data_IF_270215082637
#
_entry.id   IF_270215082637
#
_cell.length_a   1.000
_cell.length_b   1.000
_cell.length_c   1.000
_cell.angle_alpha   90.00
_cell.angle_beta   90.00
_cell.angle_gamma   90.00
#
_symmetry.space_group_name_H-M   'P 1'
#
loop_
_entity.id
_entity.type
_entity.pdbx_description
1 polymer ?
#
# COMPACT_ATOMS: atom_id res chain seq x y z
N UNK A 1 -15.44 7.89 -9.12
CA UNK A 1 -14.71 7.45 -8.61
C UNK A 1 -12.94 7.71 -9.37
N UNK A 2 -12.16 7.62 -7.91
CA UNK A 2 -10.91 7.80 -9.17
C UNK A 2 -9.77 6.43 -9.26
N UNK A 3 -9.73 6.06 -10.10
CA UNK A 3 -8.34 5.06 -10.07
C UNK A 3 -6.96 5.20 -9.10
N UNK A 4 -7.14 4.13 -8.66
CA UNK A 4 -5.52 3.98 -7.81
C UNK A 4 -4.38 3.06 -8.34
N UNK A 5 -3.12 3.02 -8.42
CA UNK A 5 -1.87 2.14 -8.97
C UNK A 5 -1.78 2.04 -7.35
N UNK A 6 -1.61 0.44 -7.48
CA UNK A 6 -0.92 0.09 -6.13
C UNK A 6 0.51 -0.70 -6.60
N UNK A 7 1.33 -0.43 -6.11
CA UNK A 7 2.84 -0.89 -6.59
C UNK A 7 3.35 -1.66 -5.01
N UNK A 8 3.24 -2.88 -5.22
CA UNK A 8 3.71 -4.13 -4.45
C UNK A 8 5.53 -4.23 -4.63
N UNK A 9 6.05 -3.62 -3.53
CA UNK A 9 7.87 -3.36 -3.98
C UNK A 9 8.09 -4.70 -3.45
N UNK A 10 9.44 -5.49 -3.98
CA UNK A 10 10.28 -6.59 -3.36
C UNK A 10 11.08 -5.82 -2.18
N UNK A 11 11.24 -6.81 -1.52
CA UNK A 11 12.49 -6.12 -0.45
C UNK A 11 13.66 -5.51 -1.17
N UNK A 12 14.50 -5.27 -2.17
CA UNK A 12 15.00 -4.60 -2.57
C UNK A 12 14.62 -3.48 -3.29
N UNK A 13 13.46 -3.16 -3.56
CA UNK A 13 12.58 -2.04 -3.91
C UNK A 13 12.06 -1.94 -5.22
N UNK A 14 12.26 -3.12 -5.99
CA UNK A 14 11.73 -3.47 -7.19
C UNK A 14 10.03 -3.42 -7.33
N UNK A 15 9.88 -3.25 -8.29
CA UNK A 15 8.23 -3.41 -8.56
C UNK A 15 8.22 -4.92 -8.97
N UNK A 16 7.37 -5.45 -7.89
CA UNK A 16 6.98 -7.05 -7.33
C UNK A 16 5.87 -7.18 -8.01
N UNK A 17 4.89 -6.35 -7.86
CA UNK A 17 3.45 -6.73 -8.73
C UNK A 17 2.56 -5.19 -8.74
N UNK A 18 1.88 -5.15 -9.73
CA UNK A 18 1.04 -3.67 -9.71
C UNK A 18 -0.45 -3.91 -9.67
N UNK A 19 -1.09 -3.55 -8.96
CA UNK A 19 -2.76 -3.01 -9.15
C UNK A 19 -3.77 -2.48 -9.09
N UNK A 20 -4.82 -2.03 -9.61
CA UNK A 20 -5.54 -0.75 -9.78
C UNK A 20 -6.78 -1.24 -9.52
N UNK A 21 -7.18 -0.17 -8.85
CA UNK A 21 -8.13 0.19 -7.14
C UNK A 21 -8.87 1.18 -8.13
N UNK A 22 -10.91 0.67 -7.93
CA UNK A 22 -11.23 2.18 -8.19
C UNK A 22 -12.03 2.34 -6.32
N UNK A 23 -11.82 3.65 -6.21
CA UNK A 23 -12.04 4.13 -4.92
C UNK A 23 -12.74 5.68 -5.24
N UNK A 24 -14.21 5.94 -4.16
CA UNK A 24 -14.03 7.48 -4.30
C UNK A 24 -13.28 8.62 -3.77
N UNK A 25 -11.83 8.27 -3.06
CA UNK A 25 -11.14 9.30 -2.55
C UNK A 25 -9.92 8.47 -1.93
N UNK A 26 -9.03 9.29 -1.57
CA UNK A 26 -7.83 8.90 -0.93
C UNK A 26 -7.72 7.97 0.21
N UNK A 27 -8.90 8.83 1.37
CA UNK A 27 -9.14 7.18 2.56
C UNK A 27 -9.15 6.07 2.11
N UNK A 28 -10.47 6.19 1.06
CA UNK A 28 -10.69 4.73 1.19
C UNK A 28 -9.52 4.27 0.44
N UNK A 29 -8.81 4.07 -0.49
CA UNK A 29 -7.51 3.55 -1.11
C UNK A 29 -6.64 3.20 -0.05
N UNK A 30 -6.45 4.41 0.73
CA UNK A 30 -5.48 3.71 1.73
C UNK A 30 -6.25 2.77 3.18
N UNK A 31 -7.14 3.11 2.97
CA UNK A 31 -8.04 1.66 3.86
C UNK A 31 -7.65 0.28 3.18
N UNK A 32 -8.04 0.56 1.97
CA UNK A 32 -8.03 -0.79 1.51
C UNK A 32 -6.85 -1.70 1.14
N UNK A 33 -5.68 -0.58 0.38
CA UNK A 33 -4.24 -1.23 0.78
C UNK A 33 -3.84 -1.30 2.13
N UNK A 34 -4.07 -0.45 3.25
CA UNK A 34 -3.76 -0.91 4.45
C UNK A 34 -4.38 -2.67 4.91
N UNK A 35 -5.21 -3.39 3.87
CA UNK A 35 -5.77 -4.66 5.04
C UNK A 35 -5.19 -5.41 4.07
N UNK A 36 -4.12 -5.21 2.79
CA UNK A 36 -3.21 -6.36 2.14
C UNK A 36 -2.51 -6.63 3.02
N UNK A 37 -2.09 -8.04 3.46
CA UNK A 37 -1.26 -8.74 3.83
C UNK A 37 -0.04 -8.66 3.47
N UNK A 38 0.55 -7.41 3.12
CA UNK A 38 1.92 -7.80 1.91
C UNK A 38 3.08 -6.80 3.54
N UNK A 39 4.26 -7.64 3.71
CA UNK A 39 5.50 -7.43 4.42
C UNK A 39 6.18 -6.34 3.89
N UNK A 40 6.35 -6.30 2.79
CA UNK A 40 7.23 -5.07 1.71
C UNK A 40 6.65 -4.14 1.37
N UNK A 41 7.24 -2.93 1.16
CA UNK A 41 6.68 -1.36 0.63
C UNK A 41 5.42 -1.48 -0.21
N UNK A 42 4.25 -0.92 0.09
CA UNK A 42 3.58 -0.59 -1.01
C UNK A 42 3.39 1.28 -1.27
N UNK A 43 3.28 1.25 -2.75
CA UNK A 43 3.16 2.35 -2.69
C UNK A 43 2.11 2.67 -3.65
N UNK A 44 0.86 3.68 -3.25
CA UNK A 44 -0.19 4.14 -3.83
C UNK A 44 0.13 5.37 -4.79
N UNK A 45 -0.62 5.13 -5.57
CA UNK A 45 -0.33 6.15 -6.91
C UNK A 45 -2.18 6.77 -7.50
N UNK A 46 -2.06 8.03 -7.62
CA UNK A 46 -3.10 8.18 -8.67
C UNK A 46 -2.26 9.09 -9.84
N UNK A 47 -2.78 8.58 -10.87
CA UNK A 47 -2.43 9.25 -12.26
C UNK A 47 -0.53 9.31 -11.49
N UNK A 48 -0.21 11.05 -11.50
CA UNK A 48 1.17 10.62 -11.25
C UNK A 48 1.32 11.74 -9.81
N UNK A 49 -0.06 11.81 -9.14
CA UNK A 49 0.39 12.23 -7.78
C UNK A 49 0.74 10.74 -6.45
N UNK A 50 1.35 10.87 -6.32
CA UNK A 50 1.83 9.81 -5.28
C UNK A 50 0.70 9.59 -3.72
N UNK A 51 0.45 9.03 -3.91
CA UNK A 51 -1.24 9.52 -2.49
C UNK A 51 -0.63 8.76 -0.89
N UNK A 52 0.20 7.70 -0.51
CA UNK A 52 0.40 7.19 0.13
C UNK A 52 1.51 6.28 -0.10
N UNK A 53 2.47 5.97 0.97
CA UNK A 53 3.84 5.11 1.24
C UNK A 53 3.08 4.14 2.48
N UNK A 54 3.57 2.73 2.36
CA UNK A 54 3.65 1.89 3.73
C UNK A 54 4.38 1.16 3.26
N UNK A 55 5.06 1.26 4.45
CA UNK A 55 6.65 0.91 5.04
C UNK A 55 6.77 -0.52 5.01
N UNK A 56 8.33 -1.02 4.67
CA UNK A 56 8.07 -2.46 5.14
C UNK A 56 7.84 -2.61 6.19
N UNK A 57 7.25 -4.06 6.99
CA UNK A 57 6.72 -4.64 8.06
C UNK A 57 8.38 -4.98 8.52
N UNK A 58 8.51 -4.55 10.11
CA UNK A 58 9.79 -4.53 10.95
C UNK A 58 8.80 -5.33 11.92
N UNK A 59 8.05 -6.55 11.73
CA UNK A 59 7.74 -7.03 12.96
C UNK A 59 5.83 -6.60 12.84
N UNK A 60 5.32 -7.10 13.98
CA UNK A 60 3.68 -6.90 14.26
C UNK A 60 3.56 -5.23 14.30
N UNK A 61 2.69 -5.59 12.92
CA UNK A 61 2.50 -3.51 12.23
C UNK A 61 1.70 -3.26 13.43
N UNK A 62 0.73 -4.43 14.36
CA UNK A 62 0.06 -3.62 15.18
C UNK A 62 0.24 -4.41 16.25
N UNK A 63 0.10 -4.21 16.89
CA UNK A 63 0.79 -4.83 18.23
C UNK A 63 1.09 -4.99 19.18
N UNK A 64 1.15 -4.35 20.02
CA UNK A 64 2.20 -4.58 20.18
C UNK A 64 1.69 -5.74 21.06
N UNK A 65 1.13 -5.81 21.40
CA UNK A 65 1.00 -6.77 21.67
C UNK A 65 1.59 -7.85 21.55
N UNK A 66 1.47 -7.80 20.79
CA UNK A 66 2.08 -8.98 21.04
C UNK A 66 2.60 -9.32 20.71
N UNK A 67 2.98 -8.68 20.79
CA UNK A 67 3.85 -8.55 20.90
C UNK A 67 4.50 -9.33 21.48
#
# INVERSE_FOLDING_TARGET
>A
MARYRVNLLAPDGSLQSQQTIDCAHDDEAIDRVGELDYPYEIDVWEGERHVARFPPWRGPRFGPGLS
#
